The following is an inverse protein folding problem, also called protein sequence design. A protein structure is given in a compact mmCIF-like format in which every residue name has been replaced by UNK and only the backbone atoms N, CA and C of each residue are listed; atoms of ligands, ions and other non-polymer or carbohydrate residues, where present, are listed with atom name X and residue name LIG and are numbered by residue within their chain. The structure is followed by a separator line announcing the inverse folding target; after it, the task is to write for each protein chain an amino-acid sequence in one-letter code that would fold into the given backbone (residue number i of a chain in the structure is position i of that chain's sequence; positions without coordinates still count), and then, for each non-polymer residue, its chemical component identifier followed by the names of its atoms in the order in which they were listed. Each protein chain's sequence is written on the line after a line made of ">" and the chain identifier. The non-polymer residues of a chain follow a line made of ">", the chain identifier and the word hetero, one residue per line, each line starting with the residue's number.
data_IF_397895998890
#
_entry.id   IF_397895998890
#
_cell.length_a   1.000
_cell.length_b   1.000
_cell.length_c   1.000
_cell.angle_alpha   90.00
_cell.angle_beta   90.00
_cell.angle_gamma   90.00
#
_symmetry.space_group_name_H-M   'P 1'
#
loop_
_entity.id
_entity.type
_entity.pdbx_description
1 polymer ?
#
# COMPACT_ATOMS: atom_id res chain seq x y z
N UNK A 1 12.83 27.54 -15.60
CA UNK A 1 13.83 27.09 -16.49
C UNK A 1 13.68 26.02 -17.55
N UNK A 2 13.70 26.65 -19.06
CA UNK A 2 13.49 25.24 -19.99
C UNK A 2 14.25 24.40 -20.14
N UNK A 3 14.16 23.17 -19.72
CA UNK A 3 14.91 21.88 -19.94
C UNK A 3 14.17 21.25 -21.66
N UNK A 4 15.22 21.06 -22.20
CA UNK A 4 15.46 20.72 -23.15
C UNK A 4 16.36 19.00 -23.34
N UNK A 5 15.31 18.18 -23.73
CA UNK A 5 16.01 17.19 -23.44
C UNK A 5 16.16 16.58 -25.25
N UNK A 6 16.99 16.14 -25.98
CA UNK A 6 17.16 15.46 -26.79
C UNK A 6 17.42 13.95 -26.90
N UNK A 7 16.39 12.67 -27.29
CA UNK A 7 16.51 11.78 -27.60
C UNK A 7 16.89 10.87 -28.49
N UNK A 8 18.22 10.70 -28.86
CA UNK A 8 18.86 10.06 -29.79
C UNK A 8 18.69 8.54 -29.58
N UNK A 9 17.83 7.82 -30.35
CA UNK A 9 17.67 6.32 -30.46
C UNK A 9 18.50 6.10 -31.12
N UNK A 10 19.54 5.32 -30.69
CA UNK A 10 21.14 4.91 -31.40
C UNK A 10 20.76 3.49 -31.41
N UNK A 11 20.55 3.00 -32.97
CA UNK A 11 20.91 1.45 -32.74
C UNK A 11 22.20 0.78 -32.15
N UNK A 12 22.01 0.02 -31.20
CA UNK A 12 23.73 -0.81 -30.71
C UNK A 12 23.78 -2.02 -31.44
N UNK A 13 23.13 -2.42 -32.08
CA UNK A 13 23.15 -3.70 -33.07
C UNK A 13 24.20 -3.76 -33.57
N UNK A 14 25.14 -4.57 -33.76
CA UNK A 14 26.18 -5.36 -34.76
C UNK A 14 26.12 -4.61 -36.04
N UNK A 15 27.13 -4.14 -37.09
CA UNK A 15 26.57 -3.64 -38.44
C UNK A 15 25.86 -5.19 -38.98
N UNK A 16 24.65 -4.67 -39.67
CA UNK A 16 23.95 -5.45 -40.82
C UNK A 16 22.74 -5.61 -40.19
N UNK A 17 21.90 -5.63 -39.02
CA UNK A 17 20.39 -5.85 -38.38
C UNK A 17 19.80 -4.24 -38.83
N UNK A 18 19.16 -4.30 -39.31
CA UNK A 18 17.75 -3.14 -39.73
C UNK A 18 16.69 -3.49 -39.03
N UNK A 19 16.40 -4.00 -37.55
CA UNK A 19 15.34 -3.91 -36.95
C UNK A 19 15.03 -2.29 -36.35
N UNK A 20 13.64 -2.01 -36.72
CA UNK A 20 13.52 -0.97 -35.81
C UNK A 20 13.42 -1.32 -34.97
N UNK A 21 14.16 -0.32 -34.01
CA UNK A 21 13.95 -0.49 -32.21
C UNK A 21 13.25 0.56 -31.72
N UNK A 22 11.78 -0.13 -31.37
CA UNK A 22 11.25 0.77 -30.31
C UNK A 22 11.41 0.71 -28.95
N UNK A 23 11.54 1.97 -28.54
CA UNK A 23 11.35 2.55 -27.41
C UNK A 23 9.97 2.82 -27.14
N UNK A 24 9.35 1.55 -26.11
CA UNK A 24 8.48 1.77 -25.42
C UNK A 24 8.06 2.56 -23.63
N UNK A 25 7.53 3.30 -24.06
CA UNK A 25 7.57 3.59 -22.33
C UNK A 25 6.15 3.58 -21.11
N UNK A 26 6.61 2.70 -20.59
CA UNK A 26 5.42 2.62 -19.83
C UNK A 26 3.84 3.49 -19.43
N UNK A 27 2.68 3.14 -19.58
CA UNK A 27 1.98 4.09 -19.82
C UNK A 27 1.83 4.67 -17.97
N UNK A 28 1.66 5.94 -18.05
CA UNK A 28 1.45 6.53 -16.45
C UNK A 28 2.91 6.89 -15.74
N UNK A 29 4.49 5.88 -16.29
CA UNK A 29 5.49 6.80 -15.81
C UNK A 29 6.38 7.58 -16.64
N UNK A 30 6.40 7.44 -17.78
CA UNK A 30 6.94 8.64 -19.00
C UNK A 30 8.03 8.47 -18.44
N UNK A 31 8.73 9.61 -19.15
CA UNK A 31 10.47 9.97 -19.03
C UNK A 31 10.75 10.94 -17.66
N UNK A 32 11.72 10.24 -17.14
CA UNK A 32 12.14 10.54 -15.80
C UNK A 32 13.58 10.59 -16.13
N UNK A 33 14.23 12.34 -15.71
CA UNK A 33 15.42 12.82 -15.61
C UNK A 33 16.19 12.72 -14.01
N UNK A 34 16.87 11.58 -13.41
CA UNK A 34 17.35 12.01 -12.11
C UNK A 34 18.18 12.84 -12.13
N UNK A 35 18.36 13.63 -11.04
CA UNK A 35 19.30 14.80 -11.11
C UNK A 35 19.97 14.60 -9.35
N UNK A 36 21.40 14.43 -9.33
CA UNK A 36 21.58 14.49 -7.48
C UNK A 36 21.11 15.00 -6.62
N UNK A 37 20.45 14.87 -5.99
CA UNK A 37 19.99 15.57 -4.70
C UNK A 37 20.42 15.29 -3.40
N UNK A 38 21.25 14.36 -3.23
CA UNK A 38 21.89 14.31 -1.88
C UNK A 38 23.05 13.12 -1.89
N UNK A 39 23.78 13.06 -0.53
CA UNK A 39 24.60 11.42 -0.30
C UNK A 39 23.58 10.41 0.02
N UNK A 40 24.19 9.55 -0.10
CA UNK A 40 24.01 7.94 -0.16
C UNK A 40 23.25 7.31 1.44
N UNK A 41 24.49 8.17 2.45
CA UNK A 41 24.17 7.67 3.78
C UNK A 41 22.94 7.70 4.32
N UNK A 42 22.47 9.58 4.10
CA UNK A 42 21.49 10.31 4.92
C UNK A 42 19.85 9.08 4.06
N UNK A 43 20.23 9.23 2.57
CA UNK A 43 19.12 8.24 2.24
C UNK A 43 18.90 6.69 2.98
N UNK A 44 20.35 6.02 3.04
CA UNK A 44 20.14 4.65 3.69
C UNK A 44 19.67 4.87 4.88
N UNK A 45 19.69 5.87 5.88
CA UNK A 45 19.17 6.05 7.23
C UNK A 45 17.56 6.10 6.92
N UNK A 46 17.03 7.13 6.01
CA UNK A 46 15.88 7.26 5.98
C UNK A 46 15.15 5.72 5.51
N UNK A 47 15.92 5.11 4.94
CA UNK A 47 15.20 3.74 4.25
C UNK A 47 15.26 2.40 5.31
N UNK A 48 16.32 2.67 6.04
CA UNK A 48 16.63 1.83 7.83
C UNK A 48 15.51 2.25 8.16
N UNK A 49 14.73 3.04 8.45
CA UNK A 49 14.19 4.16 9.99
C UNK A 49 12.44 3.11 9.15
N UNK A 50 12.15 4.22 8.12
CA UNK A 50 10.88 2.98 7.44
C UNK A 50 10.71 1.32 7.82
N UNK A 51 11.96 0.46 7.36
CA UNK A 51 11.88 -0.35 7.57
C UNK A 51 11.56 -0.86 9.00
N UNK A 52 12.45 -0.16 10.30
CA UNK A 52 11.97 -0.46 11.45
C UNK A 52 10.78 0.31 12.31
N UNK A 53 10.01 1.03 11.24
CA UNK A 53 8.57 1.38 11.55
C UNK A 53 7.76 0.77 11.15
N UNK A 54 7.74 -0.23 10.09
CA UNK A 54 7.40 -1.72 9.52
C UNK A 54 7.12 -2.56 10.30
N UNK A 55 8.26 -2.96 11.06
CA UNK A 55 8.71 -3.70 12.21
C UNK A 55 8.06 -3.73 13.61
N UNK A 56 8.23 -2.38 13.64
CA UNK A 56 7.20 -1.83 15.00
C UNK A 56 6.03 -2.08 15.30
N UNK A 57 5.35 -2.43 14.03
CA UNK A 57 3.97 -2.67 13.50
C UNK A 57 3.76 -3.80 13.54
N UNK A 58 4.51 -4.79 13.26
CA UNK A 58 4.39 -5.96 13.17
C UNK A 58 4.60 -6.41 14.45
N UNK A 59 5.50 -6.05 15.05
CA UNK A 59 5.61 -6.50 16.67
C UNK A 59 4.63 -6.30 17.46
N UNK A 60 4.02 -5.06 17.34
CA UNK A 60 2.67 -4.50 18.08
C UNK A 60 1.56 -5.49 17.83
N UNK A 61 1.42 -6.11 16.94
CA UNK A 61 0.24 -6.69 15.84
C UNK A 61 0.64 -8.13 17.20
N UNK A 62 1.69 -8.46 17.02
CA UNK A 62 2.40 -10.06 17.61
C UNK A 62 2.18 -9.81 19.48
N UNK A 63 2.37 -8.65 19.69
CA UNK A 63 1.95 -8.52 21.11
C UNK A 63 0.45 -8.36 21.49
N UNK A 64 -0.11 -7.61 20.65
CA UNK A 64 -1.34 -7.25 21.09
C UNK A 64 -2.50 -8.62 21.08
N UNK A 65 -1.98 -9.35 19.53
CA UNK A 65 -2.23 -11.03 19.48
C UNK A 65 -2.21 -12.07 20.68
N UNK A 66 -1.00 -12.49 21.11
CA UNK A 66 -0.35 -12.89 22.06
C UNK A 66 -0.73 -12.72 23.13
N UNK A 67 -1.81 -11.31 23.91
CA UNK A 67 -2.28 -11.11 25.21
C UNK A 67 -3.39 -12.27 25.08
N UNK A 68 -3.77 -12.42 23.96
CA UNK A 68 -5.33 -13.32 23.92
C UNK A 68 -5.77 -14.39 23.11
N UNK A 69 -4.37 -14.60 22.04
CA UNK A 69 -4.30 -16.06 21.56
C UNK A 69 -2.98 -16.67 21.99
N UNK A 70 -3.71 -17.95 21.93
CA UNK A 70 -1.76 -18.95 22.24
C UNK A 70 -0.87 -18.84 21.26
N UNK A 71 0.36 -18.54 21.94
CA UNK A 71 1.47 -18.52 21.58
C UNK A 71 1.55 -18.80 19.74
N UNK A 72 1.16 -20.28 19.20
CA UNK A 72 1.49 -20.36 17.73
C UNK A 72 0.62 -20.09 16.89
N UNK A 73 -0.76 -19.43 17.75
CA UNK A 73 -1.99 -19.31 16.38
C UNK A 73 -1.35 -17.54 16.80
N UNK A 74 -1.18 -16.80 17.44
CA UNK A 74 -0.91 -15.47 17.53
C UNK A 74 0.68 -15.27 16.39
N UNK A 75 1.41 -15.93 16.58
CA UNK A 75 2.39 -16.09 15.32
C UNK A 75 2.16 -15.84 13.81
N UNK A 76 1.36 -17.25 13.48
CA UNK A 76 0.89 -17.31 12.52
C UNK A 76 -0.07 -16.50 12.15
N UNK A 77 -1.30 -15.69 13.08
CA UNK A 77 -2.05 -14.72 12.21
C UNK A 77 -1.40 -13.22 12.40
N UNK A 78 -0.15 -12.85 13.28
CA UNK A 78 0.51 -11.49 12.96
C UNK A 78 1.50 -11.79 11.49
N UNK A 79 1.82 -12.85 11.06
CA UNK A 79 2.41 -13.29 10.05
C UNK A 79 1.57 -13.10 8.74
N UNK A 80 0.17 -13.94 8.76
CA UNK A 80 -0.81 -12.96 8.04
C UNK A 80 -1.23 -12.26 7.88
N UNK A 81 -1.24 -11.08 8.59
CA UNK A 81 -1.12 -9.96 8.66
C UNK A 81 -0.10 -9.34 8.17
N UNK A 82 1.37 -9.56 8.34
CA UNK A 82 2.58 -8.90 7.11
C UNK A 82 2.45 -9.29 6.35
N UNK A 83 2.18 -10.46 6.16
CA UNK A 83 1.91 -11.08 4.21
C UNK A 83 0.95 -9.97 3.94
N UNK A 84 -0.39 -9.80 4.13
CA UNK A 84 -1.54 -8.64 3.56
C UNK A 84 -0.83 -7.55 3.38
N UNK A 85 -0.39 -7.28 4.15
CA UNK A 85 0.74 -6.01 4.43
C UNK A 85 0.95 -5.46 3.27
N UNK A 86 1.89 -6.62 3.01
CA UNK A 86 3.04 -6.70 1.94
C UNK A 86 2.17 -6.43 0.81
N UNK A 87 0.69 -7.42 0.51
CA UNK A 87 0.61 -7.84 -0.43
C UNK A 87 -0.87 -6.86 -1.46
N UNK A 88 -1.49 -5.81 0.33
CA UNK A 88 -2.27 -4.97 -0.43
C UNK A 88 -2.13 -3.97 -1.29
N UNK A 89 -0.81 -3.05 -2.04
CA UNK A 89 -0.94 -2.84 -2.74
C UNK A 89 -1.14 -3.35 -4.42
N UNK A 90 -0.89 -4.79 -4.63
CA UNK A 90 -1.02 -5.54 -5.36
C UNK A 90 -2.55 -5.89 -5.73
N UNK A 91 -3.16 -5.95 -4.17
CA UNK A 91 -4.83 -5.93 -4.03
C UNK A 91 -5.33 -5.31 -4.50
N UNK A 92 -5.27 -3.74 -4.07
CA UNK A 92 -5.69 -2.45 -4.71
C UNK A 92 -5.57 -2.35 -6.66
N UNK A 93 -4.55 -2.78 -6.63
CA UNK A 93 -3.81 -2.78 -8.16
C UNK A 93 -5.26 -3.44 -8.94
N UNK A 94 -5.49 -4.52 -8.32
CA UNK A 94 -6.15 -5.94 -8.64
C UNK A 94 -7.49 -5.50 -8.65
N UNK A 95 -8.08 -4.43 -7.63
CA UNK A 95 -9.52 -4.50 -7.94
C UNK A 95 -9.90 -3.16 -8.36
N UNK A 96 -8.56 -2.38 -8.52
CA UNK A 96 -8.68 -1.52 -9.69
C UNK A 96 -9.11 -1.65 -11.07
N UNK A 97 -8.29 -2.75 -11.34
CA UNK A 97 -8.45 -3.39 -12.71
C UNK A 97 -9.81 -3.95 -12.94
N UNK A 98 -10.16 -4.58 -12.24
CA UNK A 98 -11.25 -5.60 -11.76
C UNK A 98 -12.74 -4.50 -11.82
N UNK A 99 -12.63 -3.35 -11.19
CA UNK A 99 -13.62 -2.29 -10.96
C UNK A 99 -13.99 -1.56 -12.10
N UNK A 100 -12.63 -1.41 -12.54
CA UNK A 100 -12.25 -0.40 -14.17
C UNK A 100 -13.03 0.94 -13.95
N UNK A 101 -12.85 1.32 -12.61
CA UNK A 101 -13.71 2.56 -12.30
C UNK A 101 -13.23 3.96 -11.52
N UNK A 102 -11.27 4.04 -11.53
CA UNK A 102 -10.82 5.08 -11.19
C UNK A 102 -10.27 6.16 -12.14
N UNK A 103 -10.57 7.11 -11.95
CA UNK A 103 -9.92 8.32 -13.19
C UNK A 103 -9.24 8.93 -11.71
N UNK A 104 -7.85 9.09 -12.20
CA UNK A 104 -6.89 8.98 -11.45
C UNK A 104 -6.76 10.69 -10.38
N UNK A 105 -7.68 11.71 -10.47
CA UNK A 105 -7.90 12.67 -10.48
C UNK A 105 -9.47 13.44 -9.42
N UNK A 106 -9.89 12.17 -8.76
CA UNK A 106 -11.47 12.76 -8.05
C UNK A 106 -10.94 12.47 -6.50
N UNK A 107 -11.64 13.34 -6.34
CA UNK A 107 -11.87 13.76 -4.30
C UNK A 107 -12.48 12.54 -3.89
N UNK A 108 -12.30 12.02 -3.01
CA UNK A 108 -12.70 10.90 -2.23
C UNK A 108 -14.72 10.80 -2.21
N UNK A 109 -14.75 12.13 -2.60
CA UNK A 109 -16.31 12.35 -2.23
C UNK A 109 -17.27 12.46 -3.51
N UNK A 110 -16.30 13.03 -4.21
CA UNK A 110 -16.99 12.86 -6.14
C UNK A 110 -16.57 11.34 -6.13
N UNK A 111 -15.89 10.36 -6.05
CA UNK A 111 -15.49 9.13 -6.28
C UNK A 111 -16.85 8.06 -5.45
N UNK A 112 -17.03 8.62 -3.89
CA UNK A 112 -18.20 8.27 -3.54
C UNK A 112 -19.62 8.31 -3.86
N UNK A 113 -20.19 9.43 -4.52
CA UNK A 113 -21.19 9.67 -5.48
C UNK A 113 -20.99 9.38 -6.68
N UNK A 114 -20.32 9.09 -7.21
CA UNK A 114 -20.28 8.22 -8.73
C UNK A 114 -20.39 6.70 -8.74
N UNK A 115 -19.67 6.19 -7.45
CA UNK A 115 -20.03 4.64 -7.01
C UNK A 115 -21.55 4.39 -6.25
N UNK A 116 -22.42 5.70 -5.47
CA UNK A 116 -23.29 5.54 -5.34
C UNK A 116 -24.50 5.48 -6.61
N UNK A 117 -23.87 6.31 -7.37
CA UNK A 117 -25.13 6.70 -8.84
C UNK A 117 -24.90 5.46 -9.49
N UNK A 118 -23.66 4.64 -9.66
CA UNK A 118 -23.50 3.33 -10.31
C UNK A 118 -24.23 2.48 -9.78
N UNK A 119 -24.11 1.96 -8.25
CA UNK A 119 -24.79 0.80 -7.54
C UNK A 119 -26.56 1.11 -8.22
N UNK A 120 -26.84 2.13 -7.80
CA UNK A 120 -28.21 2.95 -8.08
C UNK A 120 -28.91 2.16 -9.42
N UNK A 121 -27.99 3.03 -10.40
CA UNK A 121 -28.37 2.08 -11.65
C UNK A 121 -28.53 0.61 -12.21
N UNK A 122 -27.24 0.34 -11.52
CA UNK A 122 -27.26 -0.83 -11.83
C UNK A 122 -28.21 -2.01 -10.97
N UNK A 123 -28.78 -1.35 -9.92
CA UNK A 123 -30.12 -2.33 -9.20
C UNK A 123 -31.57 -2.02 -10.04
N UNK A 124 -31.49 -0.77 -10.76
CA UNK A 124 -32.81 -0.61 -11.06
C UNK A 124 -32.47 -1.44 -12.72
N UNK A 125 -31.56 -1.67 -13.38
CA UNK A 125 -31.40 -3.03 -14.70
C UNK A 125 -31.44 -4.56 -14.29
N UNK A 126 -31.78 -5.02 -13.03
CA UNK A 126 -31.90 -6.10 -12.68
C UNK A 126 -30.56 -7.07 -12.95
N UNK A 127 -29.03 -6.52 -13.25
CA UNK A 127 -28.23 -6.29 -13.10
C UNK A 127 -27.05 -7.13 -11.91
N UNK A 128 -27.91 -8.53 -11.59
CA UNK A 128 -27.48 -8.66 -10.52
C UNK A 128 -26.11 -9.40 -10.30
N UNK A 129 -25.80 -9.74 -11.31
CA UNK A 129 -23.86 -10.20 -10.93
C UNK A 129 -23.34 -8.63 -11.34
N UNK A 130 -23.73 -7.74 -11.73
CA UNK A 130 -23.20 -6.32 -11.62
C UNK A 130 -23.30 -5.34 -10.38
N UNK A 131 -23.91 -5.75 -9.39
CA UNK A 131 -24.39 -5.48 -7.97
C UNK A 131 -23.32 -6.10 -6.63
N UNK A 132 -23.61 -7.20 -7.75
CA UNK A 132 -22.71 -8.64 -6.44
C UNK A 132 -20.96 -7.73 -6.65
N UNK A 133 -20.79 -7.61 -7.55
CA UNK A 133 -19.59 -7.29 -7.67
C UNK A 133 -19.47 -5.92 -7.01
N UNK A 134 -20.19 -4.93 -7.31
CA UNK A 134 -19.97 -3.69 -7.02
C UNK A 134 -19.99 -3.62 -4.82
N UNK A 135 -20.85 -4.79 -4.50
CA UNK A 135 -21.16 -5.14 -2.96
C UNK A 135 -19.72 -5.70 -2.60
N UNK A 136 -19.15 -6.73 -3.37
CA UNK A 136 -17.88 -7.48 -3.75
C UNK A 136 -16.30 -6.13 -3.43
N UNK A 137 -16.49 -5.64 -4.01
CA UNK A 137 -15.69 -4.06 -3.97
C UNK A 137 -15.76 -3.10 -2.81
N UNK A 138 -16.82 -2.93 -2.17
CA UNK A 138 -16.88 -1.93 -0.97
C UNK A 138 -16.59 -2.67 -0.23
N UNK A 139 -16.38 -4.11 -0.08
CA UNK A 139 -16.18 -4.93 1.09
C UNK A 139 -14.42 -5.25 1.27
N UNK A 140 -14.23 -5.06 -0.26
CA UNK A 140 -12.50 -5.29 -0.53
C UNK A 140 -12.04 -3.39 0.14
N UNK A 141 -12.53 -2.98 -0.29
CA UNK A 141 -12.11 -1.52 -0.01
C UNK A 141 -12.03 -1.23 1.35
N UNK A 142 -12.96 -1.48 2.16
CA UNK A 142 -13.59 -1.55 3.24
C UNK A 142 -11.86 -2.05 4.28
N UNK A 143 -11.94 -3.17 3.14
CA UNK A 143 -10.67 -4.20 4.35
C UNK A 143 -9.45 -3.52 3.88
N UNK A 144 -9.51 -3.18 2.78
CA UNK A 144 -8.40 -2.71 2.49
C UNK A 144 -7.83 -0.97 3.24
N UNK A 145 -8.80 -0.51 2.96
CA UNK A 145 -8.18 0.80 4.05
C UNK A 145 -8.30 0.33 5.80
N UNK A 146 -8.96 -0.90 6.24
CA UNK A 146 -8.02 -1.32 7.66
C UNK A 146 -7.00 -1.86 7.67
N UNK A 147 -6.21 -2.60 6.33
CA UNK A 147 -4.97 -3.40 6.06
C UNK A 147 -3.88 -2.15 6.04
N UNK A 148 -2.95 -1.88 6.87
CA UNK A 148 -2.47 -1.48 6.74
C UNK A 148 -1.64 -1.61 5.07
N UNK A 149 -0.84 -0.55 3.92
CA UNK A 149 -0.28 -0.53 3.14
C UNK A 149 1.77 -0.74 3.17
N UNK A 150 1.84 -1.65 3.17
CA UNK A 150 3.82 -1.25 2.86
C UNK A 150 3.91 -1.04 1.51
N UNK A 151 3.30 -1.38 0.56
CA UNK A 151 3.38 -0.66 -0.85
C UNK A 151 3.49 0.69 -0.89
N UNK A 152 2.82 1.24 -0.54
CA UNK A 152 3.02 2.79 -0.39
C UNK A 152 3.94 3.88 -0.30
N UNK A 153 5.09 2.90 0.46
CA UNK A 153 6.31 3.48 1.06
C UNK A 153 7.20 2.55 0.67
N UNK A 154 7.36 2.61 -0.94
CA UNK A 154 8.45 1.45 -0.73
C UNK A 154 9.93 2.21 -1.22
N UNK A 155 10.56 2.15 0.08
CA UNK A 155 11.77 2.62 0.14
C UNK A 155 13.18 2.04 0.08
N UNK A 156 12.88 0.67 -0.09
CA UNK A 156 14.04 -0.28 -1.08
C UNK A 156 14.06 0.49 -2.36
N UNK A 157 12.65 -0.26 -3.27
CA UNK A 157 12.88 0.10 -4.35
C UNK A 157 13.64 1.79 -4.56
N UNK A 158 13.32 2.37 -4.17
CA UNK A 158 13.90 4.15 -4.11
C UNK A 158 15.72 3.89 -4.10
N UNK A 159 15.92 3.22 -3.02
CA UNK A 159 17.17 2.81 -2.62
C UNK A 159 17.79 2.30 -3.63
N UNK A 160 17.32 0.92 -4.21
CA UNK A 160 17.73 0.27 -4.96
C UNK A 160 18.29 0.88 -6.39
N UNK A 161 17.35 2.11 -6.54
CA UNK A 161 16.86 2.75 -7.89
C UNK A 161 17.90 3.94 -7.91
N UNK A 162 18.58 4.31 -7.02
CA UNK A 162 19.32 5.51 -6.18
C UNK A 162 18.21 6.70 -6.03
N UNK A 163 17.24 6.49 -6.25
CA UNK A 163 16.10 7.71 -6.10
C UNK A 163 16.20 7.95 -4.43
N UNK A 164 15.54 9.34 -4.30
CA UNK A 164 16.39 9.75 -2.83
C UNK A 164 14.66 9.80 -1.88
N UNK A 165 14.72 9.46 -0.64
CA UNK A 165 13.09 9.06 -0.29
C UNK A 165 13.13 10.41 0.55
N UNK A 166 11.62 10.74 0.32
CA UNK A 166 11.29 11.95 0.87
C UNK A 166 11.27 12.02 2.51
N UNK A 167 11.53 12.70 2.98
CA UNK A 167 11.68 12.79 4.15
C UNK A 167 10.02 12.51 4.86
N UNK A 168 9.28 13.22 4.03
CA UNK A 168 7.62 13.51 4.26
C UNK A 168 7.31 12.03 4.83
N UNK A 169 7.88 11.10 4.05
CA UNK A 169 7.07 9.74 3.80
C UNK A 169 7.85 9.13 4.99
N UNK A 170 9.00 9.53 5.15
CA UNK A 170 9.69 9.01 6.41
C UNK A 170 8.77 8.95 7.66
N UNK A 171 8.77 10.31 7.95
CA UNK A 171 7.34 11.21 8.87
C UNK A 171 6.44 10.43 8.85
N UNK A 172 5.70 10.28 7.68
CA UNK A 172 4.24 9.45 7.89
C UNK A 172 4.25 8.13 8.21
N UNK A 173 5.43 7.67 7.66
CA UNK A 173 5.50 5.91 8.15
C UNK A 173 5.99 5.94 9.40
N UNK A 174 6.70 6.50 10.16
CA UNK A 174 6.72 6.37 11.60
C UNK A 174 5.76 6.61 12.34
N UNK A 175 4.59 7.97 12.14
CA UNK A 175 3.48 8.31 12.56
C UNK A 175 2.34 7.30 12.48
N UNK A 176 2.45 6.58 11.29
CA UNK A 176 1.24 5.84 10.87
C UNK A 176 1.63 4.66 11.28
N UNK A 177 2.71 3.90 11.10
CA UNK A 177 3.01 2.63 11.55
C UNK A 177 3.66 2.00 12.78
N UNK A 178 4.52 2.91 12.99
CA UNK A 178 5.18 3.17 14.44
C UNK A 178 4.29 3.57 15.79
N UNK A 179 3.22 4.50 15.36
CA UNK A 179 2.72 5.49 16.44
C UNK A 179 1.18 4.66 16.11
N UNK A 180 0.86 5.28 15.69
CA UNK A 180 -0.84 5.29 15.59
C UNK A 180 -1.33 3.88 15.47
N UNK A 181 -0.99 2.93 14.22
CA UNK A 181 -1.75 1.18 14.11
C UNK A 181 -1.06 0.50 15.61
N UNK A 182 0.39 0.73 15.87
CA UNK A 182 0.85 0.30 17.59
C UNK A 182 -0.47 0.30 18.23
N UNK A 183 -0.63 1.27 18.77
CA UNK A 183 -1.49 2.37 19.93
C UNK A 183 -3.00 1.74 19.40
N UNK A 184 -3.63 1.40 18.28
CA UNK A 184 -4.36 1.23 18.44
C UNK A 184 -4.70 -0.28 18.27
N UNK A 185 -3.88 -1.13 18.15
CA UNK A 185 -3.79 -3.01 18.19
C UNK A 185 -3.36 -2.67 20.05
N UNK A 186 -2.34 -2.37 20.51
CA UNK A 186 -2.35 -2.70 21.89
C UNK A 186 -3.31 -2.22 22.90
N UNK A 187 -3.83 -1.20 22.52
CA UNK A 187 -5.67 -0.60 23.28
C UNK A 187 -6.91 -1.89 23.05
N UNK A 188 -6.32 -2.38 21.48
CA UNK A 188 -7.52 -4.05 21.37
C UNK A 188 -7.01 -4.85 21.89
N UNK A 189 -6.09 -4.90 22.35
CA UNK A 189 -5.57 -6.18 22.88
C UNK A 189 -5.60 -6.12 24.58
N UNK A 190 -5.60 -4.59 25.19
CA UNK A 190 -5.67 -4.49 26.61
C UNK A 190 -7.49 -4.28 26.64
N UNK A 191 -8.39 -4.04 25.89
CA UNK A 191 -9.80 -4.43 26.10
C UNK A 191 -9.77 -6.07 26.16
N UNK A 192 -9.38 -6.63 25.47
CA UNK A 192 -9.29 -7.95 25.44
C UNK A 192 -9.12 -8.52 26.17
N UNK A 193 -8.01 -8.27 27.00
CA UNK A 193 -7.67 -8.85 28.54
C UNK A 193 -8.25 -8.53 29.82
N UNK A 194 -8.73 -7.08 29.89
CA UNK A 194 -9.78 -6.68 30.68
C UNK A 194 -10.69 -6.99 30.84
N UNK A 195 -11.76 -7.82 29.77
CA UNK A 195 -12.89 -8.34 29.72
C UNK A 195 -12.86 -9.66 30.14
N UNK A 196 -11.42 -10.60 29.86
CA UNK A 196 -10.74 -11.76 30.31
C UNK A 196 -10.69 -11.53 31.93
N UNK A 197 -10.48 -10.51 32.42
CA UNK A 197 -9.72 -10.61 33.72
C UNK A 197 -11.35 -10.53 34.63
N UNK A 198 -12.16 -9.48 34.15
CA UNK A 198 -13.96 -9.54 34.91
C UNK A 198 -14.45 -10.91 34.80
N UNK A 199 -14.35 -12.45 34.24
CA UNK A 199 -15.05 -13.30 34.20
C UNK A 199 -14.29 -14.00 35.14
N UNK A 200 -13.20 -14.17 34.91
CA UNK A 200 -12.36 -15.00 36.09
C UNK A 200 -11.91 -14.45 37.54
N UNK A 201 -12.85 -13.13 37.84
CA UNK A 201 -12.93 -12.27 39.44
C UNK A 201 -14.35 -13.28 40.20
N UNK A 202 -15.34 -13.44 39.12
CA UNK A 202 -16.52 -13.66 39.65
C UNK A 202 -17.11 -15.07 39.68
N UNK A 203 -16.14 -16.24 39.61
CA UNK A 203 -16.00 -17.06 40.07
C UNK A 203 -15.44 -18.04 41.23
#
# INVERSE_FOLDING_TARGET
>A
GQLKVTIANRNLVMAGEDFATSIAFTPGEGLEVLYRTGGFAGNLLKGLLVMWAKLAMVSAVAVSLASWLGLPTAILASLMVYITALASSFFADAINIYTGLDRPDATAIAMLRLRVTMLAQRLVKWEWWEAIKTVGSYFADGFLALVPSFGDYDAITQLATGRAVPFSDVVSVILIFAVAYPAGLLLLGWVFLERRDVVGATS
#
